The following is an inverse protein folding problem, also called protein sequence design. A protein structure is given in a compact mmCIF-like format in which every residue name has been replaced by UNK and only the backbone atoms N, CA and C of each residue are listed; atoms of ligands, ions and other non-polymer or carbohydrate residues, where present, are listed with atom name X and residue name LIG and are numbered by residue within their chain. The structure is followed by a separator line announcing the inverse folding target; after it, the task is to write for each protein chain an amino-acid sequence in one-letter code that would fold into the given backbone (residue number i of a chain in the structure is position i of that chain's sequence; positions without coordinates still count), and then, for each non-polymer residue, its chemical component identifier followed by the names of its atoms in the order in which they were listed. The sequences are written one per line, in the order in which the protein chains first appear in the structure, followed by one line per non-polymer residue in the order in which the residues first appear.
data_IF_452713584247
#
_entry.id   IF_452713584247
#
_cell.length_a   1.000
_cell.length_b   1.000
_cell.length_c   1.000
_cell.angle_alpha   90.00
_cell.angle_beta   90.00
_cell.angle_gamma   90.00
#
_symmetry.space_group_name_H-M   'P 1'
#
loop_
_entity.id
_entity.type
_entity.pdbx_description
1 polymer ?
#
# COMPACT_ATOMS: atom_id res chain seq x y z
N UNK A 1 -11.57 -17.70 30.56
CA UNK A 1 -11.69 -18.25 28.88
C UNK A 1 -10.85 -17.66 28.39
N UNK A 2 -9.34 -18.27 27.34
CA UNK A 2 -8.44 -17.53 26.56
C UNK A 2 -9.21 -17.94 24.87
N UNK A 3 -9.51 -16.56 24.98
CA UNK A 3 -9.80 -16.03 23.57
C UNK A 3 -8.42 -16.68 22.27
N UNK A 4 -9.53 -17.64 21.48
CA UNK A 4 -8.95 -17.96 20.28
C UNK A 4 -8.28 -17.09 19.89
N UNK A 5 -6.67 -16.70 20.09
CA UNK A 5 -6.23 -15.74 18.50
C UNK A 5 -6.94 -15.50 17.08
N UNK A 6 -7.22 -15.19 16.47
CA UNK A 6 -7.52 -15.36 14.92
C UNK A 6 -5.83 -15.66 14.26
N UNK A 7 -6.34 -16.26 13.17
CA UNK A 7 -5.24 -16.35 12.40
C UNK A 7 -5.47 -15.85 11.20
N UNK A 8 -3.82 -15.63 10.24
CA UNK A 8 -3.68 -14.62 9.85
C UNK A 8 -4.64 -15.47 8.54
N UNK A 9 -5.27 -16.08 8.32
CA UNK A 9 -6.04 -17.17 7.30
C UNK A 9 -7.40 -16.82 7.44
N UNK A 10 -7.96 -17.17 8.78
CA UNK A 10 -9.38 -16.39 9.36
C UNK A 10 -9.49 -14.75 8.93
N UNK A 11 -8.54 -13.83 9.24
CA UNK A 11 -8.66 -12.35 9.18
C UNK A 11 -8.79 -12.43 7.70
N UNK A 12 -7.94 -12.73 6.61
CA UNK A 12 -8.12 -12.65 5.39
C UNK A 12 -9.46 -13.04 5.00
N UNK A 13 -9.79 -14.04 5.49
CA UNK A 13 -11.12 -14.47 4.76
C UNK A 13 -12.53 -12.97 5.44
N UNK A 14 -12.31 -13.13 6.54
CA UNK A 14 -13.16 -12.16 7.56
C UNK A 14 -13.00 -10.76 6.19
N UNK A 15 -12.19 -10.07 6.30
CA UNK A 15 -12.22 -8.92 5.31
C UNK A 15 -12.44 -9.28 4.05
N UNK A 16 -11.79 -10.23 3.42
CA UNK A 16 -12.99 -10.77 2.08
C UNK A 16 -14.52 -10.44 1.87
N UNK A 17 -15.03 -11.12 3.28
CA UNK A 17 -16.54 -10.98 3.14
C UNK A 17 -16.90 -9.43 2.92
N UNK A 18 -16.10 -8.71 4.03
CA UNK A 18 -16.55 -7.11 4.18
C UNK A 18 -16.15 -6.65 3.11
N UNK A 19 -15.16 -6.93 2.24
CA UNK A 19 -14.82 -6.60 1.15
C UNK A 19 -15.85 -6.35 -0.13
N UNK A 20 -16.25 -7.76 -0.54
CA UNK A 20 -17.74 -7.73 -1.00
C UNK A 20 -19.39 -7.50 -0.43
N UNK A 21 -18.94 -6.89 0.54
CA UNK A 21 -20.57 -5.57 1.02
C UNK A 21 -19.51 -4.12 0.76
N UNK A 22 -18.72 -3.91 0.56
CA UNK A 22 -18.58 -2.61 0.71
C UNK A 22 -18.67 -2.01 -0.99
N UNK A 23 -19.78 -1.11 -0.90
CA UNK A 23 -20.10 -0.51 -2.39
C UNK A 23 -18.51 0.15 -2.48
N UNK A 24 -18.20 0.28 -4.62
CA UNK A 24 -17.43 0.73 -4.87
C UNK A 24 -16.86 2.37 -5.18
N UNK A 25 -18.10 2.73 -5.02
CA UNK A 25 -18.43 4.22 -4.48
C UNK A 25 -17.89 4.85 -2.97
N UNK A 26 -17.82 3.71 -2.01
CA UNK A 26 -16.97 4.41 -1.17
C UNK A 26 -16.20 3.75 -0.86
N UNK A 27 -15.28 2.74 -1.57
CA UNK A 27 -14.01 2.88 -1.77
C UNK A 27 -13.33 3.72 -2.29
N UNK A 28 -13.99 4.50 -3.59
CA UNK A 28 -13.45 5.40 -4.31
C UNK A 28 -13.30 7.07 -3.79
N UNK A 29 -14.53 7.34 -2.44
CA UNK A 29 -14.58 8.44 -1.75
C UNK A 29 -13.13 8.03 -0.45
N UNK A 30 -13.35 6.81 0.07
CA UNK A 30 -12.12 6.45 1.22
C UNK A 30 -10.74 7.30 0.39
N UNK A 31 -10.35 6.57 -0.68
CA UNK A 31 -8.98 6.79 -1.65
C UNK A 31 -9.45 8.27 -1.64
N UNK A 32 -10.19 9.11 -1.93
CA UNK A 32 -9.69 10.43 -2.21
C UNK A 32 -9.30 11.11 -0.90
N UNK A 33 -10.02 10.34 0.38
CA UNK A 33 -9.64 11.22 1.29
C UNK A 33 -8.31 10.99 1.73
N UNK A 34 -8.04 9.66 1.80
CA UNK A 34 -6.59 8.89 2.26
C UNK A 34 -5.22 9.89 1.38
N UNK A 35 -5.62 9.79 0.17
CA UNK A 35 -4.67 10.16 -0.74
C UNK A 35 -4.36 11.80 -0.55
N UNK A 36 -6.04 12.79 -0.38
CA UNK A 36 -5.37 13.89 -0.20
C UNK A 36 -4.62 14.20 1.49
N UNK A 37 -4.59 12.99 2.72
CA UNK A 37 -4.21 13.24 3.85
C UNK A 37 -3.15 13.19 3.83
N UNK A 38 -2.43 12.30 2.76
CA UNK A 38 -0.78 11.77 2.33
C UNK A 38 -0.32 13.29 1.65
N UNK A 39 -0.89 13.40 1.04
CA UNK A 39 -0.35 14.72 0.02
C UNK A 39 0.15 16.21 0.94
N UNK A 40 -0.88 16.61 2.18
CA UNK A 40 -0.57 16.96 3.34
C UNK A 40 1.09 16.78 4.31
N UNK A 41 1.36 15.72 3.93
CA UNK A 41 2.21 15.20 4.92
C UNK A 41 3.52 15.82 4.54
N UNK A 42 4.13 16.29 5.11
CA UNK A 42 5.95 16.43 4.93
C UNK A 42 6.63 15.49 4.28
N UNK A 43 6.72 13.83 4.19
CA UNK A 43 7.45 13.17 3.38
C UNK A 43 6.70 12.78 2.13
N UNK A 44 5.62 13.49 2.09
CA UNK A 44 5.20 13.45 0.43
C UNK A 44 5.36 14.50 -0.40
N UNK A 45 5.34 15.40 0.63
CA UNK A 45 6.03 17.05 -0.41
C UNK A 45 7.55 17.30 -0.26
N UNK A 46 8.13 16.59 0.60
CA UNK A 46 9.53 16.45 -0.01
C UNK A 46 10.09 15.08 -0.95
N UNK A 47 9.29 13.98 -0.98
CA UNK A 47 9.59 13.24 -1.79
C UNK A 47 9.74 13.18 -3.25
N UNK A 48 10.33 13.08 -4.05
CA UNK A 48 10.10 13.16 -5.48
C UNK A 48 9.52 11.41 -6.10
N UNK A 49 10.56 10.46 -5.64
CA UNK A 49 10.61 9.24 -6.11
C UNK A 49 9.79 8.59 -5.02
N UNK A 50 8.33 8.43 -5.73
CA UNK A 50 7.30 7.30 -4.85
C UNK A 50 6.97 6.46 -5.04
N UNK A 51 6.78 5.35 -4.50
CA UNK A 51 6.40 3.87 -5.03
C UNK A 51 5.08 3.65 -4.71
N UNK A 52 3.55 3.42 -5.76
CA UNK A 52 2.94 3.15 -5.02
C UNK A 52 2.91 1.84 -5.86
N UNK A 53 1.25 1.22 -5.53
CA UNK A 53 0.61 0.17 -6.14
C UNK A 53 -0.05 0.78 -7.27
N UNK A 54 -0.57 -0.46 -8.49
CA UNK A 54 -1.56 -0.40 -9.39
C UNK A 54 -2.75 -1.36 -8.67
N UNK A 55 -3.65 -0.62 -8.01
CA UNK A 55 -4.95 -1.27 -7.12
C UNK A 55 -5.27 -2.24 -8.08
N UNK A 56 -5.65 -3.72 -7.44
CA UNK A 56 -6.32 -5.02 -7.78
C UNK A 56 -7.93 -4.23 -7.40
N UNK A 57 -8.85 -4.63 -8.07
CA UNK A 57 -10.55 -4.24 -7.90
C UNK A 57 -10.88 -4.13 -6.70
N UNK A 58 -10.36 -5.63 -5.56
CA UNK A 58 -10.73 -5.32 -4.37
C UNK A 58 -9.42 -4.63 -2.83
N UNK A 59 -8.73 -3.90 -4.04
CA UNK A 59 -8.19 -2.82 -3.10
C UNK A 59 -8.56 -0.99 -2.96
N UNK A 60 -8.01 -0.80 -1.92
CA UNK A 60 -8.04 1.01 -1.75
C UNK A 60 -7.78 1.29 -3.44
N UNK A 61 -8.47 1.91 -4.49
CA UNK A 61 -7.78 2.70 -5.58
C UNK A 61 -7.06 3.70 -5.30
N UNK A 62 -5.77 3.35 -6.13
CA UNK A 62 -4.73 4.30 -6.66
C UNK A 62 -4.58 4.77 -8.03
N UNK A 63 -5.38 4.29 -9.11
CA UNK A 63 -5.37 4.56 -10.71
C UNK A 63 -5.10 6.15 -10.47
N UNK A 64 -6.45 6.91 -10.59
CA UNK A 64 -6.13 8.51 -10.31
C UNK A 64 -5.41 9.15 -9.38
N UNK A 65 -4.94 8.71 -8.70
CA UNK A 65 -3.89 9.22 -7.82
C UNK A 65 -2.48 9.03 -8.56
N UNK A 66 -2.29 7.73 -8.83
CA UNK A 66 -0.90 7.52 -9.56
C UNK A 66 -0.86 8.79 -10.26
N UNK A 67 -1.98 8.68 -11.31
CA UNK A 67 -2.12 9.65 -12.81
C UNK A 67 -1.69 10.83 -12.45
N UNK A 68 -2.91 11.58 -11.10
CA UNK A 68 -2.48 13.05 -10.42
C UNK A 68 -0.91 13.62 -10.13
N UNK A 69 -0.35 11.98 -9.47
CA UNK A 69 0.87 12.77 -9.01
C UNK A 69 2.03 12.44 -10.33
N UNK A 70 1.74 11.93 -11.11
CA UNK A 70 2.92 11.77 -12.21
C UNK A 70 2.88 13.05 -12.58
N UNK A 71 1.19 13.94 -12.58
CA UNK A 71 0.67 15.26 -13.46
C UNK A 71 1.46 16.53 -12.55
N UNK A 72 1.34 15.97 -11.50
CA UNK A 72 2.06 17.31 -10.14
C UNK A 72 3.64 17.09 -10.30
N UNK A 73 4.18 16.41 -11.34
CA UNK A 73 5.72 16.38 -11.46
C UNK A 73 6.32 15.43 -10.52
N UNK A 74 5.81 14.06 -10.23
CA UNK A 74 6.62 13.14 -9.40
C UNK A 74 6.96 12.06 -9.99
N UNK A 75 8.14 11.31 -10.22
CA UNK A 75 8.63 9.98 -10.00
C UNK A 75 7.69 8.88 -9.36
N UNK A 76 7.23 8.33 -10.28
CA UNK A 76 6.02 7.47 -10.18
C UNK A 76 6.94 6.03 -10.19
N UNK A 77 6.51 4.94 -9.19
CA UNK A 77 7.32 3.81 -9.70
C UNK A 77 5.78 2.52 -9.35
N UNK A 78 5.82 1.59 -9.73
CA UNK A 78 4.86 0.46 -9.68
C UNK A 78 5.14 -0.80 -9.81
N UNK A 79 5.09 -2.07 -9.00
CA UNK A 79 5.77 -2.54 -8.60
C UNK A 79 4.90 -4.19 -9.96
N UNK A 80 6.15 -4.83 -10.37
CA UNK A 80 5.61 -5.94 -11.13
C UNK A 80 6.62 -7.32 -10.33
N UNK A 81 5.69 -8.28 -10.60
CA UNK A 81 5.89 -9.70 -9.90
C UNK A 81 6.70 -10.06 -10.88
N UNK A 82 8.26 -10.57 -10.43
CA UNK A 82 8.75 -11.51 -11.33
C UNK A 82 9.53 -12.73 -10.50
N UNK A 83 9.32 -13.69 -10.13
CA UNK A 83 9.18 -14.84 -9.70
C UNK A 83 8.24 -14.74 -8.43
N UNK A 84 9.31 -14.95 -7.23
CA UNK A 84 8.70 -14.63 -5.80
C UNK A 84 8.93 -13.03 -5.35
N UNK A 85 9.71 -11.83 -5.79
CA UNK A 85 9.93 -10.73 -5.86
C UNK A 85 9.36 -9.57 -6.41
N UNK A 86 9.45 -8.25 -6.02
CA UNK A 86 8.94 -7.58 -6.63
C UNK A 86 9.86 -6.44 -7.77
N UNK A 87 9.96 -5.91 -9.17
CA UNK A 87 10.75 -5.84 -9.29
C UNK A 87 10.26 -4.03 -8.93
N UNK A 88 10.84 -2.63 -9.43
CA UNK A 88 10.08 -1.42 -8.91
C UNK A 88 10.62 -0.87 -10.06
N UNK A 89 9.34 -0.60 -10.92
CA UNK A 89 9.60 0.07 -12.47
C UNK A 89 8.68 1.37 -12.39
N UNK A 90 9.33 2.55 -13.45
CA UNK A 90 8.81 3.72 -13.75
C UNK A 90 7.34 3.62 -14.28
N UNK A 91 6.63 4.23 -13.91
CA UNK A 91 5.60 4.64 -14.57
C UNK A 91 5.13 5.81 -15.25
N UNK A 92 5.23 5.95 -16.39
CA UNK A 92 5.31 6.76 -17.67
C UNK A 92 3.61 7.12 -18.49
N UNK A 93 2.82 7.03 -17.74
CA UNK A 93 1.27 7.01 -17.71
C UNK A 93 0.90 6.01 -18.32
N UNK A 94 -0.17 5.60 -18.82
CA UNK A 94 -0.98 4.47 -19.16
C UNK A 94 -0.84 3.95 -20.51
N UNK A 95 -0.17 4.41 -21.53
CA UNK A 95 0.96 3.71 -22.29
C UNK A 95 1.75 2.58 -21.67
N UNK A 96 2.37 3.16 -20.62
CA UNK A 96 3.99 2.21 -20.12
C UNK A 96 3.20 1.14 -19.36
N UNK A 97 1.55 0.49 -19.46
CA UNK A 97 1.22 -0.18 -18.96
C UNK A 97 1.17 -1.86 -19.77
N UNK A 98 1.21 -2.90 -19.45
CA UNK A 98 0.63 -4.06 -20.01
C UNK A 98 -0.48 -4.47 -19.51
N UNK A 99 -1.71 -4.61 -19.78
CA UNK A 99 -2.82 -5.00 -20.00
C UNK A 99 -3.61 -6.64 -20.23
N UNK A 100 -2.52 -7.02 -21.25
CA UNK A 100 -2.58 -8.21 -21.69
C UNK A 100 -1.58 -9.53 -20.75
N UNK A 101 -1.66 -8.97 -19.77
CA UNK A 101 -1.36 -10.26 -18.45
C UNK A 101 -2.09 -10.91 -18.14
N UNK A 102 -1.98 -12.55 -18.47
CA UNK A 102 -2.93 -13.19 -17.39
C UNK A 102 -3.86 -12.93 -16.70
N UNK A 103 -3.74 -11.61 -15.61
CA UNK A 103 -4.73 -11.08 -14.61
C UNK A 103 -5.30 -10.16 -15.11
N UNK A 104 -5.12 -9.74 -16.40
CA UNK A 104 -5.17 -8.25 -16.90
C UNK A 104 -5.21 -7.16 -15.73
N UNK A 105 -4.24 -7.11 -15.19
CA UNK A 105 -3.54 -5.95 -14.17
C UNK A 105 -3.08 -4.97 -15.00
N UNK A 106 -3.15 -4.10 -15.02
CA UNK A 106 -1.91 -3.21 -15.98
C UNK A 106 -0.61 -2.97 -14.69
N UNK A 107 0.70 -4.24 -15.86
CA UNK A 107 1.84 -4.31 -14.96
C UNK A 107 2.29 -3.52 -15.87
N UNK A 108 3.52 -2.41 -14.87
CA UNK A 108 4.62 -1.58 -15.68
C UNK A 108 5.41 -1.84 -16.48
N UNK A 109 5.65 -1.59 -17.40
CA UNK A 109 7.02 -2.19 -18.80
C UNK A 109 7.96 -1.32 -18.62
N UNK A 110 9.19 -1.72 -18.78
CA UNK A 110 10.70 -1.22 -18.85
C UNK A 110 11.33 -1.91 -17.78
N UNK A 111 12.75 -0.92 -18.15
CA UNK A 111 13.77 -1.50 -16.88
C UNK A 111 13.47 -1.15 -15.42
N UNK A 112 13.72 -2.20 -14.94
CA UNK A 112 13.55 -2.19 -13.49
C UNK A 112 14.45 -1.11 -12.75
N UNK A 113 13.99 -0.13 -11.70
CA UNK A 113 15.33 -0.02 -11.05
C UNK A 113 15.60 -0.05 -9.42
N UNK A 114 16.78 0.43 -8.95
CA UNK A 114 17.16 0.25 -7.44
C UNK A 114 16.23 0.80 -6.75
N UNK A 115 15.96 -0.05 -5.03
CA UNK A 115 14.82 0.51 -4.43
C UNK A 115 15.41 1.48 -3.91
N UNK A 116 17.00 1.59 -3.99
CA UNK A 116 17.77 2.89 -2.85
C UNK A 116 17.15 4.50 -3.66
N UNK A 117 16.48 4.04 -4.56
CA UNK A 117 16.09 5.77 -5.48
C UNK A 117 15.05 5.80 -4.33
N UNK A 118 13.99 5.34 -4.03
CA UNK A 118 13.01 5.29 -3.38
C UNK A 118 13.12 6.31 -2.41
N UNK A 119 11.68 7.42 -2.32
CA UNK A 119 11.85 8.33 -1.00
C UNK A 119 10.46 8.32 -0.34
N UNK A 120 10.06 7.53 -0.63
CA UNK A 120 8.45 7.03 -0.06
C UNK A 120 7.74 6.10 -1.11
N UNK A 121 7.40 4.48 0.22
CA UNK A 121 6.48 3.68 -0.31
C UNK A 121 5.28 3.52 0.23
N UNK A 122 4.36 3.50 -0.74
CA UNK A 122 2.83 3.11 -0.36
C UNK A 122 2.55 2.25 -0.54
N UNK A 123 2.12 1.00 0.60
CA UNK A 123 1.99 -0.20 0.91
C UNK A 123 0.50 -0.55 1.14
N UNK A 124 0.09 -1.32 0.07
CA UNK A 124 -1.31 -2.07 0.02
C UNK A 124 -1.26 -3.26 1.48
N UNK A 125 -2.33 -3.73 1.66
CA UNK A 125 -2.85 -4.48 2.76
C UNK A 125 -4.02 -5.15 2.61
N UNK A 126 -4.22 -6.20 2.85
CA UNK A 126 -5.62 -6.97 3.17
C UNK A 126 -6.09 -6.19 4.72
N UNK A 127 -5.40 -6.05 5.63
CA UNK A 127 -5.45 -5.44 6.94
C UNK A 127 -4.43 -4.45 7.49
N UNK A 128 -4.80 -3.39 8.74
CA UNK A 128 -4.05 -2.93 9.21
C UNK A 128 -4.30 -3.10 10.72
N UNK A 129 -3.59 -2.89 11.43
CA UNK A 129 -3.71 -2.32 13.18
C UNK A 129 -2.95 -1.46 13.41
N UNK A 130 -3.20 -0.87 15.00
CA UNK A 130 -2.96 0.25 15.21
C UNK A 130 -1.92 0.43 16.01
N UNK A 131 -0.85 -0.93 15.99
CA UNK A 131 0.45 -0.97 15.41
C UNK A 131 1.37 -0.92 14.68
N UNK A 132 0.43 -0.75 13.47
CA UNK A 132 1.12 -0.60 12.50
C UNK A 132 1.37 -1.92 11.46
N UNK A 133 1.51 -3.32 12.15
CA UNK A 133 0.78 -4.28 11.68
C UNK A 133 0.37 -4.67 10.59
N UNK A 134 0.62 -5.06 9.24
CA UNK A 134 0.37 -5.07 7.77
C UNK A 134 -0.32 -6.98 7.63
N UNK A 135 -0.89 -7.04 7.50
CA UNK A 135 -1.68 -8.19 6.70
C UNK A 135 -1.58 -8.47 5.25
N UNK A 136 -0.60 -9.06 4.67
CA UNK A 136 -0.72 -8.81 2.80
C UNK A 136 -1.46 -10.12 2.65
N UNK A 137 -1.26 -10.11 1.09
CA UNK A 137 -2.11 -11.47 0.61
C UNK A 137 -1.24 -12.63 0.98
N UNK A 138 -0.73 -12.72 1.36
CA UNK A 138 0.38 -13.85 2.00
C UNK A 138 1.27 -14.54 0.79
N UNK A 139 1.63 -13.94 -0.43
CA UNK A 139 2.89 -14.17 -0.97
C UNK A 139 4.03 -13.85 -0.71
N UNK A 140 4.15 -12.72 0.37
CA UNK A 140 5.48 -12.32 0.98
C UNK A 140 6.18 -10.86 0.15
N UNK A 141 5.65 -10.42 -1.19
CA UNK A 141 6.50 -9.50 -1.96
C UNK A 141 6.61 -8.61 -1.18
N UNK A 142 5.89 -8.07 -0.36
CA UNK A 142 6.47 -6.56 0.15
C UNK A 142 6.74 -6.88 1.42
N UNK A 143 7.05 -7.94 2.26
CA UNK A 143 7.76 -8.25 3.26
C UNK A 143 8.63 -8.24 3.05
N UNK A 144 9.63 -8.70 2.25
CA UNK A 144 10.72 -8.39 1.30
C UNK A 144 11.19 -7.59 0.55
N UNK A 145 10.33 -6.91 -0.02
CA UNK A 145 10.67 -5.64 -0.58
C UNK A 145 10.71 -4.58 0.61
N UNK A 146 10.01 -4.66 1.71
CA UNK A 146 10.24 -3.78 2.99
C UNK A 146 11.48 -4.10 3.65
N UNK A 147 12.35 -5.44 3.80
CA UNK A 147 13.15 -5.75 4.09
C UNK A 147 14.32 -5.02 4.27
N UNK A 148 14.22 -4.84 2.68
CA UNK A 148 15.36 -4.11 1.77
C UNK A 148 15.71 -2.91 1.45
N UNK A 149 14.98 -2.06 2.11
CA UNK A 149 14.48 -0.57 1.92
C UNK A 149 14.25 -0.02 3.58
N UNK A 150 15.03 1.31 3.48
CA UNK A 150 14.68 1.99 4.85
C UNK A 150 14.36 3.57 4.59
N UNK A 151 13.29 3.37 3.19
CA UNK A 151 12.71 4.60 2.83
C UNK A 151 11.14 4.67 3.77
N UNK A 152 10.93 5.99 4.01
CA UNK A 152 9.57 5.90 5.20
C UNK A 152 8.52 5.03 4.40
N UNK A 153 7.18 4.55 5.06
CA UNK A 153 6.45 3.71 4.52
C UNK A 153 5.05 3.80 5.12
N UNK A 154 3.70 4.04 4.32
CA UNK A 154 2.25 4.52 4.34
C UNK A 154 1.84 3.06 4.12
N UNK A 155 1.13 2.04 4.80
CA UNK A 155 0.05 1.74 4.68
C UNK A 155 -1.39 2.36 4.62
N UNK A 156 -1.92 1.92 3.54
CA UNK A 156 -2.87 2.21 3.44
C UNK A 156 -4.43 1.36 3.34
N UNK A 157 -5.30 1.56 3.31
CA UNK A 157 -6.87 0.72 3.69
C UNK A 157 -7.68 1.60 3.78
N UNK A 158 -9.01 0.93 3.51
CA UNK A 158 -10.63 1.42 3.75
C UNK A 158 -10.64 1.19 4.91
N UNK A 159 -11.56 1.78 5.65
CA UNK A 159 -11.55 2.25 7.26
C UNK A 159 -11.71 0.87 7.78
N UNK A 160 -12.72 0.08 7.14
CA UNK A 160 -13.01 -1.42 7.01
C UNK A 160 -11.99 -2.54 8.09
N UNK A 161 -11.01 -1.94 6.76
CA UNK A 161 -9.49 -2.39 7.35
C UNK A 161 -8.34 -2.52 8.40
N UNK A 162 -8.67 -1.64 8.99
CA UNK A 162 -8.67 -1.22 10.36
C UNK A 162 -8.90 -2.05 11.12
N UNK A 163 -7.85 -3.19 11.70
CA UNK A 163 -8.54 -4.19 12.58
C UNK A 163 -8.31 -3.71 14.35
N UNK A 164 -8.41 -4.62 15.08
CA UNK A 164 -7.96 -4.53 16.54
C UNK A 164 -6.66 -5.42 16.53
N UNK A 165 -6.57 -6.21 16.10
CA UNK A 165 -5.27 -6.99 16.07
C UNK A 165 -5.08 -7.64 14.74
N UNK A 166 -3.66 -7.54 14.17
CA UNK A 166 -2.91 -8.66 13.05
C UNK A 166 -2.59 -9.57 13.18
N UNK A 167 -2.19 -10.26 13.39
CA UNK A 167 -1.68 -11.77 13.58
C UNK A 167 -0.21 -11.30 13.01
N UNK A 168 0.69 -11.49 13.76
CA UNK A 168 2.24 -11.11 13.55
C UNK A 168 3.12 -12.49 13.74
N UNK A 169 4.16 -12.89 12.80
CA UNK A 169 5.25 -13.74 12.86
C UNK A 169 6.82 -12.74 12.97
N UNK A 170 7.88 -13.28 13.56
CA UNK A 170 8.86 -12.90 14.30
C UNK A 170 9.30 -11.69 13.11
N UNK A 171 9.11 -12.35 11.30
CA UNK A 171 10.14 -11.44 10.78
C UNK A 171 9.19 -10.53 10.02
N UNK A 172 7.86 -10.36 10.31
CA UNK A 172 6.55 -9.39 10.12
C UNK A 172 7.07 -7.95 10.62
N UNK A 173 7.72 -6.70 10.44
CA UNK A 173 8.28 -5.27 10.32
C UNK A 173 6.47 -4.80 10.40
N UNK A 174 6.07 -4.18 11.44
CA UNK A 174 4.94 -2.18 11.43
C UNK A 174 5.85 -1.82 10.29
N UNK A 175 4.81 -0.79 9.68
CA UNK A 175 5.06 0.28 8.84
C UNK A 175 5.37 1.52 10.07
N UNK A 176 5.23 2.51 8.79
CA UNK A 176 6.15 4.02 9.77
C UNK A 176 4.92 4.72 9.92
N UNK A 177 3.58 4.56 9.36
CA UNK A 177 2.21 5.20 9.15
C UNK A 177 1.47 4.52 8.63
N UNK A 178 0.50 5.03 8.88
CA UNK A 178 -1.31 4.17 8.79
C UNK A 178 -2.09 5.09 8.33
N UNK A 179 -2.74 4.99 7.16
CA UNK A 179 -3.65 5.81 6.61
C UNK A 179 -4.97 5.19 6.05
N UNK A 180 -6.18 5.66 7.16
CA UNK A 180 -7.59 5.54 6.81
C UNK A 180 -8.04 6.73 5.83
N UNK A 181 -9.45 6.59 5.56
CA UNK A 181 -10.50 7.94 5.55
C UNK A 181 -10.27 8.44 6.80
N UNK A 182 -10.66 8.24 7.56
CA UNK A 182 -11.00 8.47 9.01
C UNK A 182 -9.61 8.48 10.12
N UNK A 183 -8.79 7.84 9.89
CA UNK A 183 -7.05 7.45 10.94
C UNK A 183 -6.28 7.95 10.29
N UNK A 184 -5.15 8.54 10.96
CA UNK A 184 -4.14 8.18 11.18
C UNK A 184 -2.54 7.89 11.94
N UNK A 185 -2.40 6.96 11.92
CA UNK A 185 -1.26 6.49 13.25
C UNK A 185 0.22 6.24 12.06
N UNK A 186 0.65 7.19 13.15
CA UNK A 186 2.52 7.24 13.08
C UNK A 186 3.33 6.50 13.81
N UNK A 187 4.19 6.33 13.62
CA UNK A 187 5.61 5.73 14.68
C UNK A 187 6.29 6.71 14.88
N UNK A 188 5.65 6.70 16.67
CA UNK A 188 6.32 8.27 17.60
C UNK A 188 7.23 8.60 17.33
N UNK A 189 8.48 8.34 16.79
CA UNK A 189 10.08 8.03 16.51
C UNK A 189 10.45 8.88 15.26
N UNK A 190 9.12 8.45 13.96
CA UNK A 190 9.07 8.80 12.92
C UNK A 190 8.37 10.20 12.71
N UNK A 191 7.33 10.91 13.49
CA UNK A 191 6.22 11.52 13.75
C UNK A 191 6.32 12.60 12.83
N UNK A 192 7.74 13.58 12.95
CA UNK A 192 7.99 14.15 11.94
C UNK A 192 7.66 14.21 10.56
N UNK A 193 7.84 13.29 10.06
CA UNK A 193 7.60 12.93 8.35
C UNK A 193 6.10 13.12 8.02
N UNK A 194 5.70 12.73 9.29
CA UNK A 194 4.16 12.71 8.68
C UNK A 194 2.96 13.62 8.77
N UNK A 195 3.49 14.97 9.90
CA UNK A 195 3.12 16.42 10.34
C UNK A 195 3.08 17.05 8.87
#
# INVERSE_FOLDING_TARGET
MMTRKMTKKELRQQIKQLKGMTPEAVKHVEASMVFKTIEKMQVWQQAQHILCYWSLPDELPTHETVRRWLEAGKSIYLPRVVGDDLEIVPYHGAQSLDDNNKFHIGEPMGDAVDTSCLELIIVPAVALDARRNRLGRGKGFYDRLLSSTSSPTIGVVCDFQLVDEVPIEPHDRPLDCVVTSDTVIVDEVKKALFT
#
